data_IF_101309223383
#
_entry.id   IF_101309223383
#
_cell.length_a   1.000
_cell.length_b   1.000
_cell.length_c   1.000
_cell.angle_alpha   90.00
_cell.angle_beta   90.00
_cell.angle_gamma   90.00
#
_symmetry.space_group_name_H-M   'P 1'
#
loop_
_entity.id
_entity.type
_entity.pdbx_description
1 polymer ?
#
# COMPACT_ATOMS: atom_id res chain seq x y z
N UNK A 1 15.86 -28.20 34.28
CA UNK A 1 16.71 -26.94 32.87
C UNK A 1 15.53 -26.36 31.92
N UNK A 2 14.90 -25.74 31.71
CA UNK A 2 13.28 -25.55 31.41
C UNK A 2 13.50 -25.34 30.23
N UNK A 3 12.55 -26.17 28.93
CA UNK A 3 12.39 -26.18 27.74
C UNK A 3 11.91 -24.86 26.69
N UNK A 4 11.89 -23.69 27.95
CA UNK A 4 11.55 -22.21 27.58
C UNK A 4 13.18 -21.85 27.10
N UNK A 5 14.25 -22.03 28.25
CA UNK A 5 15.53 -21.51 27.94
C UNK A 5 16.04 -22.09 26.66
N UNK A 6 15.83 -23.57 26.05
CA UNK A 6 15.94 -23.58 25.14
C UNK A 6 15.58 -23.21 23.74
N UNK A 7 14.58 -23.19 23.52
CA UNK A 7 13.68 -21.85 22.75
C UNK A 7 14.06 -20.80 22.37
N UNK A 8 14.23 -20.51 23.37
CA UNK A 8 14.75 -18.53 23.53
C UNK A 8 16.69 -18.70 22.73
N UNK A 9 16.78 -19.70 23.15
CA UNK A 9 18.54 -19.94 22.73
C UNK A 9 18.85 -20.50 21.23
N UNK A 10 17.30 -21.34 20.87
CA UNK A 10 17.32 -21.51 19.40
C UNK A 10 17.00 -20.09 18.71
N UNK A 11 15.97 -19.70 19.18
CA UNK A 11 15.22 -18.16 18.06
C UNK A 11 16.84 -17.80 18.28
N UNK A 12 17.69 -17.23 19.42
CA UNK A 12 18.65 -16.28 18.83
C UNK A 12 19.56 -16.82 17.68
N UNK A 13 19.94 -17.91 17.96
CA UNK A 13 20.94 -18.57 17.06
C UNK A 13 20.72 -18.73 15.61
N UNK A 14 18.87 -18.98 15.38
CA UNK A 14 18.31 -18.72 14.06
C UNK A 14 18.42 -17.74 13.09
N UNK A 15 17.94 -15.81 14.00
CA UNK A 15 18.52 -14.79 13.78
C UNK A 15 20.15 -13.84 13.49
N UNK A 16 20.66 -14.91 14.26
CA UNK A 16 22.44 -14.69 13.93
C UNK A 16 23.39 -14.98 12.51
N UNK A 17 22.11 -16.18 11.94
CA UNK A 17 22.85 -16.83 11.03
C UNK A 17 22.16 -16.24 9.50
N UNK A 18 21.33 -15.19 9.60
CA UNK A 18 20.68 -14.56 8.64
C UNK A 18 21.41 -13.20 8.46
N UNK A 19 22.38 -12.96 9.54
CA UNK A 19 23.12 -11.70 9.24
C UNK A 19 24.01 -11.83 7.87
N UNK A 20 23.48 -11.90 6.95
CA UNK A 20 24.70 -11.33 5.46
C UNK A 20 25.08 -9.92 5.15
N UNK A 21 26.17 -10.58 6.17
CA UNK A 21 27.64 -9.73 5.75
C UNK A 21 28.18 -9.95 4.30
N UNK A 22 27.99 -9.40 3.45
CA UNK A 22 27.91 -9.62 2.01
C UNK A 22 30.11 -9.10 1.81
N UNK A 23 30.72 -9.63 1.80
CA UNK A 23 31.85 -9.56 1.91
C UNK A 23 31.86 -8.64 1.17
N UNK A 24 32.76 -7.57 1.36
CA UNK A 24 33.17 -6.60 0.64
C UNK A 24 34.71 -7.15 -0.57
N UNK A 25 34.30 -6.64 -1.71
CA UNK A 25 35.99 -7.04 -2.24
C UNK A 25 36.91 -6.68 -1.65
N UNK A 26 37.62 -7.55 -1.38
CA UNK A 26 39.05 -6.93 -0.91
C UNK A 26 39.87 -7.05 -2.38
N UNK A 27 40.48 -5.89 -2.58
CA UNK A 27 41.29 -5.13 -4.02
C UNK A 27 41.15 -3.96 -4.48
N UNK A 28 41.86 -4.36 -5.57
CA UNK A 28 41.51 -2.84 -6.97
C UNK A 28 40.52 -3.26 -7.56
N UNK A 29 39.16 -2.86 -7.76
CA UNK A 29 38.18 -3.26 -8.39
C UNK A 29 38.21 -2.49 -9.87
N UNK A 30 37.56 -2.50 -10.99
CA UNK A 30 37.59 -2.07 -12.13
C UNK A 30 35.87 -1.15 -11.87
N UNK A 31 36.20 -0.28 -12.10
CA UNK A 31 34.81 0.69 -12.50
C UNK A 31 33.59 -0.17 -12.76
N UNK A 32 34.06 -1.18 -13.56
CA UNK A 32 32.79 -2.11 -14.18
C UNK A 32 31.99 -2.76 -13.14
N UNK A 33 33.13 -3.36 -12.10
CA UNK A 33 32.75 -4.37 -11.00
C UNK A 33 31.96 -3.60 -9.90
N UNK A 34 32.78 -2.33 -9.66
CA UNK A 34 31.94 -1.53 -8.48
C UNK A 34 30.46 -1.09 -8.87
N UNK A 35 30.46 -1.13 -10.38
CA UNK A 35 29.06 -0.07 -10.88
C UNK A 35 27.75 -1.54 -10.70
N UNK A 36 28.32 -2.76 -11.51
CA UNK A 36 27.31 -4.51 -11.40
C UNK A 36 27.66 -4.57 -9.71
N UNK A 37 28.23 -4.37 -9.23
CA UNK A 37 27.79 -5.01 -7.61
C UNK A 37 27.29 -3.69 -6.88
N UNK A 38 27.09 -2.03 -7.74
CA UNK A 38 25.85 -1.32 -7.11
C UNK A 38 25.02 -1.36 -7.40
N UNK A 39 24.69 -1.75 -8.22
CA UNK A 39 23.28 -1.78 -9.22
C UNK A 39 22.87 -3.11 -8.51
N UNK A 40 23.53 -4.57 -8.14
CA UNK A 40 23.02 -5.19 -7.68
C UNK A 40 22.61 -5.49 -6.08
N UNK A 41 23.86 -4.95 -5.26
CA UNK A 41 23.74 -4.81 -3.89
C UNK A 41 22.84 -3.83 -3.13
N UNK A 42 22.97 -2.03 -3.94
CA UNK A 42 22.53 -1.03 -3.56
C UNK A 42 21.03 -1.14 -3.11
N UNK A 43 20.77 -1.09 -1.63
CA UNK A 43 19.49 -1.23 -1.53
C UNK A 43 18.09 0.05 -1.66
N UNK A 44 18.73 1.17 -2.08
CA UNK A 44 18.13 2.37 -2.71
C UNK A 44 17.48 1.78 -4.19
N UNK A 45 18.33 1.39 -4.52
CA UNK A 45 17.89 1.23 -6.00
C UNK A 45 17.10 0.11 -6.32
N UNK A 46 17.49 -0.75 -4.90
CA UNK A 46 15.90 -1.83 -5.15
C UNK A 46 14.71 -1.45 -5.17
N UNK A 47 14.69 -0.28 -4.52
CA UNK A 47 12.85 0.08 -4.36
C UNK A 47 12.30 1.26 -5.38
N UNK A 48 12.95 1.76 -6.11
CA UNK A 48 12.52 1.87 -7.62
C UNK A 48 11.25 1.83 -8.59
N UNK A 49 11.58 -0.06 -9.16
CA UNK A 49 10.49 -0.12 -8.76
C UNK A 49 9.15 -0.72 -8.35
N UNK A 50 9.57 -1.08 -6.87
CA UNK A 50 8.27 -1.08 -6.53
C UNK A 50 7.81 0.43 -5.91
N UNK A 51 8.40 1.53 -5.89
CA UNK A 51 8.00 2.84 -5.86
C UNK A 51 6.88 2.88 -7.22
N UNK A 52 7.42 2.89 -8.20
CA UNK A 52 7.26 2.50 -9.43
C UNK A 52 5.61 1.91 -9.62
N UNK A 53 5.64 0.44 -9.32
CA UNK A 53 4.33 -0.32 -8.91
C UNK A 53 3.16 0.53 -8.09
N UNK A 54 3.62 1.01 -7.01
CA UNK A 54 2.81 1.71 -6.02
C UNK A 54 2.09 2.70 -6.73
N UNK A 55 3.18 3.73 -7.86
CA UNK A 55 1.85 4.95 -8.34
C UNK A 55 1.78 4.24 -9.66
N UNK A 56 1.84 3.32 -10.22
CA UNK A 56 0.73 2.77 -11.24
C UNK A 56 -0.29 2.36 -10.49
N UNK A 57 -0.20 1.42 -10.08
CA UNK A 57 -1.66 0.92 -8.67
C UNK A 57 -2.44 2.65 -8.41
N UNK A 58 -1.62 3.57 -7.93
CA UNK A 58 -2.21 4.88 -7.53
C UNK A 58 -2.99 5.36 -8.42
N UNK A 59 -2.62 5.42 -10.16
CA UNK A 59 -3.08 6.17 -11.29
C UNK A 59 -4.08 5.27 -11.87
N UNK A 60 -4.11 3.32 -11.70
CA UNK A 60 -5.32 3.02 -11.98
C UNK A 60 -6.36 3.22 -11.14
N UNK A 61 -6.33 3.41 -9.75
CA UNK A 61 -7.10 4.05 -8.95
C UNK A 61 -7.71 5.23 -8.60
N UNK A 62 -6.91 5.93 -9.28
CA UNK A 62 -6.95 7.48 -9.57
C UNK A 62 -8.01 7.80 -10.91
N UNK A 63 -7.87 6.41 -12.00
CA UNK A 63 -8.65 6.34 -13.34
C UNK A 63 -9.82 6.35 -12.85
N UNK A 64 -10.19 5.24 -11.99
CA UNK A 64 -11.84 4.62 -11.74
C UNK A 64 -12.76 6.23 -11.06
N UNK A 65 -13.78 6.17 -11.96
CA UNK A 65 -15.26 6.97 -11.76
C UNK A 65 -15.14 6.67 -10.04
N UNK A 66 -15.88 7.52 -9.44
CA UNK A 66 -16.51 7.75 -8.44
C UNK A 66 -17.64 6.25 -8.10
N UNK A 67 -17.72 5.60 -6.99
CA UNK A 67 -18.09 4.28 -7.17
C UNK A 67 -20.10 4.47 -6.85
N UNK A 68 -20.44 4.03 -6.74
CA UNK A 68 -21.76 4.01 -6.46
C UNK A 68 -22.01 3.27 -5.28
N UNK A 69 -22.55 3.99 -4.17
CA UNK A 69 -22.73 3.38 -2.71
C UNK A 69 -24.30 2.91 -2.65
N UNK A 70 -24.99 1.89 -2.49
CA UNK A 70 -26.10 1.09 -1.95
C UNK A 70 -25.95 1.24 -0.66
N UNK A 71 -27.16 1.59 0.06
CA UNK A 71 -27.19 1.38 2.08
C UNK A 71 -29.10 0.98 1.91
N UNK A 72 -28.75 0.33 2.83
CA UNK A 72 -30.26 -0.01 3.84
C UNK A 72 -30.07 0.33 5.37
N UNK A 73 -31.19 1.19 5.60
CA UNK A 73 -31.62 0.94 7.09
C UNK A 73 -32.90 0.70 7.64
N UNK A 74 -32.77 0.27 9.01
CA UNK A 74 -34.37 0.11 9.41
C UNK A 74 -34.31 1.04 10.74
N UNK A 75 -35.15 1.52 11.08
CA UNK A 75 -35.31 2.47 12.41
C UNK A 75 -36.32 2.30 13.43
N UNK A 76 -36.52 2.57 14.41
CA UNK A 76 -37.72 1.91 14.85
C UNK A 76 -38.39 1.07 15.08
N UNK A 77 -37.97 -0.11 14.48
CA UNK A 77 -38.43 -1.29 15.23
C UNK A 77 -39.16 -2.21 15.88
N UNK A 78 -37.77 -1.63 17.07
CA UNK A 78 -38.11 -1.91 18.52
C UNK A 78 -38.99 -1.15 19.28
N UNK A 79 -39.66 -0.03 18.72
CA UNK A 79 -40.29 0.97 19.61
C UNK A 79 -41.48 0.40 20.77
N UNK A 80 -42.11 1.22 22.02
CA UNK A 80 -42.90 1.29 22.88
C UNK A 80 -43.76 1.95 22.89
N UNK A 81 -45.03 1.70 23.75
CA UNK A 81 -46.43 2.44 23.65
C UNK A 81 -47.10 2.07 22.20
N UNK A 82 -46.94 3.38 21.24
CA UNK A 82 -48.10 3.32 19.97
C UNK A 82 -46.96 2.66 18.84
N UNK A 83 -45.95 2.18 19.05
CA UNK A 83 -45.05 2.07 18.15
C UNK A 83 -43.96 1.21 18.20
N UNK A 84 -44.84 0.20 19.16
CA UNK A 84 -44.26 -1.56 19.58
C UNK A 84 -44.20 -2.42 18.52
N UNK A 85 -43.99 -3.85 18.48
CA UNK A 85 -44.27 -5.03 17.53
C UNK A 85 -43.91 -4.93 16.44
N UNK A 86 -43.01 -3.47 15.93
CA UNK A 86 -42.36 -3.39 14.51
C UNK A 86 -43.68 -2.29 13.76
N UNK A 87 -45.18 -2.01 14.42
CA UNK A 87 -45.76 -1.30 13.98
C UNK A 87 -44.89 0.06 13.38
N UNK A 88 -44.29 0.66 14.35
CA UNK A 88 -43.22 2.29 13.61
C UNK A 88 -41.85 1.81 12.68
N UNK A 89 -41.59 0.53 11.99
CA UNK A 89 -40.63 0.39 12.29
C UNK A 89 -40.43 1.15 10.45
N UNK A 90 -39.50 1.66 10.32
CA UNK A 90 -39.24 2.53 9.39
C UNK A 90 -37.77 1.81 8.59
N UNK A 91 -38.05 2.03 6.92
CA UNK A 91 -37.00 1.31 5.88
C UNK A 91 -36.62 1.89 4.95
N UNK A 92 -35.05 2.48 4.84
CA UNK A 92 -34.63 3.93 4.37
C UNK A 92 -33.60 2.98 3.10
N UNK A 93 -33.50 3.01 2.24
CA UNK A 93 -32.90 2.40 0.60
C UNK A 93 -32.54 4.16 0.26
N UNK A 94 -31.09 3.66 0.27
CA UNK A 94 -30.41 4.43 -0.14
C UNK A 94 -28.89 4.39 -1.14
N UNK A 95 -28.96 5.44 -2.29
CA UNK A 95 -28.24 5.14 -3.66
C UNK A 95 -27.64 6.69 -3.48
N UNK A 96 -25.74 6.78 -3.27
CA UNK A 96 -25.48 7.70 -3.52
C UNK A 96 -24.17 7.45 -4.14
N UNK A 97 -23.70 8.51 -5.16
CA UNK A 97 -22.43 8.46 -5.81
C UNK A 97 -22.15 10.25 -6.00
N UNK A 98 -20.76 10.30 -6.51
CA UNK A 98 -20.06 11.67 -6.00
C UNK A 98 -20.12 12.26 -7.85
N UNK A 99 -20.81 13.63 -8.39
CA UNK A 99 -20.84 13.68 -9.42
C UNK A 99 -19.59 14.67 -10.20
N UNK A 100 -18.61 14.08 -10.67
CA UNK A 100 -17.39 15.00 -10.93
C UNK A 100 -17.04 15.57 -12.17
N UNK A 101 -17.13 17.38 -11.56
CA UNK A 101 -17.44 17.87 -12.97
C UNK A 101 -15.81 18.98 -13.21
N UNK A 102 -15.37 19.31 -14.00
CA UNK A 102 -14.58 19.92 -14.52
C UNK A 102 -13.35 19.36 -14.96
N UNK A 103 -13.61 17.71 -15.20
CA UNK A 103 -12.01 16.87 -15.78
C UNK A 103 -11.45 16.30 -14.41
N UNK A 104 -12.29 16.62 -13.30
CA UNK A 104 -11.73 15.99 -11.84
C UNK A 104 -11.17 14.69 -12.10
N UNK A 105 -11.29 14.00 -13.04
CA UNK A 105 -10.88 12.31 -12.67
C UNK A 105 -9.42 12.83 -13.44
N UNK A 106 -9.07 13.45 -14.71
CA UNK A 106 -8.10 13.53 -15.27
C UNK A 106 -6.86 14.56 -14.45
N UNK A 107 -7.52 15.40 -13.44
CA UNK A 107 -6.86 16.07 -13.11
C UNK A 107 -6.24 15.30 -11.42
N UNK A 108 -6.94 13.80 -11.37
CA UNK A 108 -6.42 13.41 -10.27
C UNK A 108 -5.35 12.33 -10.93
N UNK A 109 -5.54 12.09 -12.20
CA UNK A 109 -4.52 10.68 -12.96
C UNK A 109 -3.31 12.16 -13.60
N UNK A 110 -3.22 13.44 -13.47
CA UNK A 110 -2.25 14.31 -14.04
C UNK A 110 -1.56 14.28 -12.48
N UNK A 111 -1.79 14.42 -11.61
CA UNK A 111 -1.37 14.77 -10.30
C UNK A 111 -0.21 13.45 -10.13
N UNK A 112 -0.75 12.21 -10.48
CA UNK A 112 -0.01 10.59 -10.18
C UNK A 112 1.08 10.96 -11.04
N UNK A 113 0.89 11.04 -12.61
CA UNK A 113 1.89 11.39 -14.01
C UNK A 113 2.92 12.18 -12.99
N UNK A 114 2.38 13.05 -12.59
CA UNK A 114 4.09 14.12 -11.78
C UNK A 114 4.73 13.71 -11.15
N UNK A 115 4.09 12.54 -10.13
CA UNK A 115 4.79 12.31 -9.14
C UNK A 115 5.42 10.73 -9.89
N UNK A 116 4.78 10.43 -11.04
CA UNK A 116 6.17 9.40 -11.78
C UNK A 116 7.05 10.18 -12.28
N UNK A 117 6.99 11.20 -13.06
CA UNK A 117 7.70 11.98 -13.46
C UNK A 117 8.84 12.38 -12.92
N UNK A 118 8.45 12.72 -11.46
CA UNK A 118 9.36 12.67 -10.89
C UNK A 118 10.12 11.73 -10.24
N UNK A 119 10.15 10.58 -9.77
CA UNK A 119 10.39 9.40 -9.23
C UNK A 119 11.32 8.54 -10.56
N UNK A 120 10.94 8.98 -11.89
CA UNK A 120 11.93 8.94 -13.07
C UNK A 120 12.84 9.97 -13.63
N UNK A 121 13.19 11.16 -12.63
CA UNK A 121 14.06 11.88 -12.40
C UNK A 121 14.79 11.45 -11.77
N UNK A 122 14.19 11.25 -10.45
CA UNK A 122 15.37 10.72 -9.09
C UNK A 122 16.23 9.71 -9.47
N UNK A 123 15.55 8.86 -10.51
CA UNK A 123 16.18 7.38 -11.20
C UNK A 123 17.31 7.49 -11.96
N UNK A 124 17.64 8.72 -12.56
CA UNK A 124 18.54 9.08 -13.50
C UNK A 124 19.85 9.91 -12.33
N UNK A 125 19.54 10.41 -11.69
CA UNK A 125 20.42 11.24 -11.27
C UNK A 125 21.07 10.04 -9.92
#
# INVERSE_FOLDING_TARGET
>A
MNLKCWAIVACVMIASATCNAQGMPSGTISLRDALAATLSMNPRLRSFPLRNEALLGEREIADLKPPLMVGAEVEDALGTGDIKDFTGAEATLRLSSVVEMGGKQAARVGTINRRIDVLNAEQRV
#
